data_IF_315241990796
#
_entry.id   IF_315241990796
#
_cell.length_a   1.000
_cell.length_b   1.000
_cell.length_c   1.000
_cell.angle_alpha   90.00
_cell.angle_beta   90.00
_cell.angle_gamma   90.00
#
_symmetry.space_group_name_H-M   'P 1'
#
loop_
_entity.id
_entity.type
_entity.pdbx_description
1 polymer ?
#
# COMPACT_ATOMS: atom_id res chain seq x y z
N UNK A 1 -1.13 -3.95 -16.94
CA UNK A 1 -0.95 -3.01 -15.83
C UNK A 1 0.21 -3.79 -14.65
N UNK A 2 0.41 -2.17 -14.28
CA UNK A 2 1.10 -2.12 -13.07
C UNK A 2 0.64 -1.34 -11.96
N UNK A 3 0.11 -2.02 -10.84
CA UNK A 3 -0.25 -1.33 -9.75
C UNK A 3 -0.10 -1.18 -8.49
N UNK A 4 0.06 0.11 -7.71
CA UNK A 4 0.80 0.46 -6.36
C UNK A 4 -0.63 0.31 -5.33
N UNK A 5 -0.37 -1.33 -5.09
CA UNK A 5 -1.18 -1.37 -3.74
C UNK A 5 -0.72 -0.90 -2.41
N UNK A 6 -1.28 -0.04 -1.80
CA UNK A 6 -0.89 0.31 -0.47
C UNK A 6 -1.43 -0.49 0.92
N UNK A 7 -1.12 -1.29 2.20
CA UNK A 7 -1.75 -1.60 2.96
C UNK A 7 -2.28 -3.17 2.56
N UNK A 8 -1.47 -3.49 1.48
CA UNK A 8 -1.85 -5.07 1.05
C UNK A 8 -2.28 -6.19 1.95
N UNK A 9 -1.70 -6.29 3.05
CA UNK A 9 -1.44 -7.16 3.58
C UNK A 9 -2.40 -7.09 4.93
N UNK A 10 -3.24 -5.94 4.98
CA UNK A 10 -4.81 -6.17 5.87
C UNK A 10 -5.55 -7.03 5.26
N UNK A 11 -6.53 -6.92 5.79
CA UNK A 11 -8.13 -7.72 5.45
C UNK A 11 -8.66 -7.49 4.38
N UNK A 12 -8.66 -6.33 3.70
CA UNK A 12 -9.29 -5.83 2.27
C UNK A 12 -8.01 -5.54 1.64
N UNK A 13 -7.08 -5.16 2.02
CA UNK A 13 -6.12 -5.07 0.88
C UNK A 13 -5.07 -6.64 0.32
N UNK A 14 -5.46 -7.58 1.15
CA UNK A 14 -4.83 -8.81 0.89
C UNK A 14 -5.94 -9.15 -0.24
N UNK A 15 -7.45 -9.04 -0.15
CA UNK A 15 -8.31 -9.61 -1.01
C UNK A 15 -7.85 -9.30 -2.60
N UNK A 16 -7.67 -7.15 -2.03
CA UNK A 16 -7.50 -6.92 -3.22
C UNK A 16 -6.00 -7.40 -4.33
N UNK A 17 -4.83 -7.79 -3.37
CA UNK A 17 -3.74 -8.26 -3.94
C UNK A 17 -3.78 -9.51 -4.74
N UNK A 18 -4.84 -10.22 -4.21
CA UNK A 18 -5.17 -11.56 -4.64
C UNK A 18 -5.99 -11.81 -5.89
N UNK A 19 -6.93 -10.87 -6.11
CA UNK A 19 -8.07 -10.67 -7.49
C UNK A 19 -7.33 -10.34 -8.08
N UNK A 20 -6.34 -9.06 -7.77
CA UNK A 20 -6.00 -8.14 -8.97
C UNK A 20 -4.48 -9.11 -9.50
N UNK A 21 -3.81 -10.48 -8.68
CA UNK A 21 -2.76 -10.88 -9.30
C UNK A 21 -3.89 -12.46 -9.79
N UNK A 22 -4.18 -12.72 -9.56
CA UNK A 22 -4.90 -14.32 -9.85
C UNK A 22 -6.40 -14.03 -11.15
N UNK A 23 -6.91 -13.31 -11.05
CA UNK A 23 -7.88 -12.96 -11.90
C UNK A 23 -7.74 -12.35 -12.97
N UNK A 24 -7.50 -10.97 -12.41
CA UNK A 24 -6.96 -9.63 -13.73
C UNK A 24 -5.86 -9.77 -14.54
N UNK A 25 -4.83 -10.31 -14.18
CA UNK A 25 -3.15 -11.13 -14.50
C UNK A 25 -2.53 -9.12 -14.69
N UNK A 26 -2.71 -9.27 -13.77
CA UNK A 26 -2.00 -7.53 -13.15
C UNK A 26 -1.14 -7.77 -12.30
N UNK A 27 0.14 -7.18 -12.44
CA UNK A 27 1.02 -6.87 -11.86
C UNK A 27 1.15 -5.98 -10.40
N UNK A 28 1.38 -6.43 -9.64
CA UNK A 28 1.00 -5.71 -8.31
C UNK A 28 2.25 -5.31 -7.68
N UNK A 29 2.72 -4.33 -7.07
CA UNK A 29 3.22 -4.16 -6.23
C UNK A 29 2.73 -3.35 -4.49
N UNK A 30 2.95 -4.62 -3.58
CA UNK A 30 2.30 -4.39 -2.07
C UNK A 30 2.97 -3.72 -1.28
N UNK A 31 3.06 -2.08 -0.88
CA UNK A 31 3.75 -1.80 0.12
C UNK A 31 2.83 -1.64 1.60
N UNK A 32 3.39 -2.16 2.14
CA UNK A 32 2.74 -2.55 3.43
C UNK A 32 3.91 -2.32 4.58
N UNK A 33 3.59 -1.70 6.10
CA UNK A 33 4.23 -1.04 7.10
C UNK A 33 4.34 -2.53 7.93
N UNK A 34 3.65 -3.43 7.82
CA UNK A 34 3.61 -4.71 8.90
C UNK A 34 2.92 -4.33 10.12
N UNK A 35 1.97 -3.47 10.32
CA UNK A 35 1.72 -3.01 11.68
C UNK A 35 0.83 -4.12 12.51
N UNK A 36 -0.09 -4.30 13.30
CA UNK A 36 -0.32 -5.18 14.38
C UNK A 36 -1.66 -6.20 13.04
N UNK A 37 -2.23 -4.75 12.39
CA UNK A 37 -3.30 -4.96 11.91
C UNK A 37 -2.96 -6.21 9.95
N UNK A 38 -1.43 -6.13 9.94
CA UNK A 38 -0.95 -6.73 9.29
C UNK A 38 -0.98 -8.58 9.14
N UNK A 39 -1.01 -9.06 7.74
CA UNK A 39 -0.87 -10.75 8.17
C UNK A 39 -0.24 -11.47 6.59
N UNK A 40 0.86 -11.61 6.51
CA UNK A 40 1.23 -11.93 5.39
C UNK A 40 1.00 -13.27 5.26
N UNK A 41 0.13 -14.31 5.78
CA UNK A 41 -0.35 -15.17 5.36
C UNK A 41 -1.32 -15.07 4.88
N UNK A 42 -2.37 -14.40 4.60
CA UNK A 42 -3.10 -13.60 4.14
C UNK A 42 -2.94 -13.68 2.10
N UNK A 43 -1.31 -13.42 1.93
CA UNK A 43 -0.72 -13.75 0.82
C UNK A 43 -0.44 -14.85 0.34
N UNK A 44 -0.33 -15.97 1.11
CA UNK A 44 0.20 -16.72 0.67
C UNK A 44 0.03 -17.31 -0.79
N UNK A 45 -1.08 -17.31 -0.95
CA UNK A 45 -1.59 -18.04 -2.49
C UNK A 45 -1.32 -17.38 -3.37
N UNK A 46 -0.78 -16.00 -3.19
CA UNK A 46 0.38 -15.33 -4.27
C UNK A 46 1.74 -14.86 -4.58
N UNK A 47 1.85 -15.52 -3.06
CA UNK A 47 3.55 -15.49 -2.61
C UNK A 47 4.13 -16.37 -3.59
N UNK A 48 5.49 -15.88 -4.18
CA UNK A 48 5.88 -16.41 -4.98
C UNK A 48 5.62 -15.97 -6.52
N UNK A 49 4.42 -15.17 -6.73
CA UNK A 49 3.89 -15.58 -8.26
C UNK A 49 4.66 -14.20 -8.70
N UNK A 50 5.16 -14.59 -10.37
CA UNK A 50 5.95 -13.32 -10.67
C UNK A 50 5.12 -12.17 -10.99
N UNK A 51 4.28 -11.56 -10.56
CA UNK A 51 3.53 -10.50 -10.53
C UNK A 51 3.13 -9.89 -9.88
N UNK A 52 3.30 -10.67 -8.08
CA UNK A 52 3.23 -10.25 -7.28
C UNK A 52 4.75 -9.79 -5.92
N UNK A 53 4.66 -8.32 -6.10
CA UNK A 53 6.12 -7.78 -5.25
C UNK A 53 5.42 -7.63 -4.24
N UNK A 54 6.41 -7.66 -2.66
CA UNK A 54 6.31 -6.70 -2.08
C UNK A 54 7.41 -5.76 -1.25
N UNK A 55 6.96 -4.76 -1.04
CA UNK A 55 8.06 -3.97 -0.05
C UNK A 55 7.35 -3.64 1.58
N UNK A 56 8.39 -4.01 2.31
CA UNK A 56 8.06 -3.18 3.48
C UNK A 56 8.05 -1.85 3.42
N UNK A 57 7.33 -0.59 3.55
CA UNK A 57 6.90 0.82 3.61
C UNK A 57 5.96 1.37 4.36
N UNK A 58 6.81 2.35 4.94
CA UNK A 58 5.51 3.43 6.06
C UNK A 58 5.38 4.06 5.05
N UNK A 59 4.28 4.84 4.38
CA UNK A 59 3.48 5.50 4.12
C UNK A 59 3.95 7.01 4.66
N UNK A 60 4.31 7.52 5.51
CA UNK A 60 4.46 8.25 6.20
C UNK A 60 6.24 9.07 5.69
N UNK A 61 6.56 7.74 5.12
CA UNK A 61 8.29 8.02 4.77
C UNK A 61 8.39 8.88 3.68
N UNK A 62 8.73 10.15 3.70
CA UNK A 62 9.04 11.15 2.37
C UNK A 62 9.98 10.36 1.68
N UNK A 63 11.17 9.44 1.77
CA UNK A 63 12.17 9.32 0.44
C UNK A 63 11.23 7.65 0.15
N UNK A 64 10.97 6.84 1.19
CA UNK A 64 10.32 5.83 0.65
C UNK A 64 9.30 5.69 -0.37
N UNK A 65 8.27 6.32 -0.03
CA UNK A 65 7.40 6.47 -1.25
C UNK A 65 7.14 6.98 -2.78
N UNK A 66 8.13 8.38 -2.42
CA UNK A 66 8.39 8.73 -4.27
C UNK A 66 9.49 7.73 -4.77
N UNK A 67 11.00 6.82 -3.90
CA UNK A 67 11.03 6.04 -4.86
C UNK A 67 10.27 4.74 -4.98
N UNK A 68 8.90 4.14 -4.11
CA UNK A 68 8.05 3.33 -5.24
C UNK A 68 7.68 3.80 -6.19
N UNK A 69 7.37 4.91 -6.33
CA UNK A 69 6.86 6.01 -7.82
C UNK A 69 8.14 5.38 -8.81
N UNK A 70 9.01 5.74 -8.50
CA UNK A 70 10.18 5.73 -9.42
C UNK A 70 11.07 4.60 -9.67
N UNK A 71 10.69 3.67 -9.18
CA UNK A 71 11.08 2.46 -9.65
C UNK A 71 10.44 1.15 -9.71
N UNK A 72 8.76 1.22 -9.18
CA UNK A 72 7.72 0.91 -9.69
C UNK A 72 7.08 1.06 -10.81
N UNK A 73 6.88 2.76 -11.00
CA UNK A 73 6.70 3.22 -12.47
C UNK A 73 4.99 2.47 -12.75
N UNK A 74 4.46 2.95 -11.61
CA UNK A 74 2.69 2.67 -11.62
C UNK A 74 1.69 3.28 -12.50
N UNK A 75 1.33 2.23 -12.99
CA UNK A 75 0.18 3.18 -14.18
C UNK A 75 -1.24 3.46 -12.89
N UNK A 76 -1.39 2.84 -12.14
CA UNK A 76 -3.05 3.00 -11.08
C UNK A 76 -2.14 2.36 -9.59
N UNK A 77 -2.63 3.46 -8.66
CA UNK A 77 -2.30 3.51 -7.11
C UNK A 77 -3.93 3.00 -6.44
N UNK A 78 -3.49 2.04 -5.30
CA UNK A 78 -4.72 1.53 -4.99
C UNK A 78 -4.25 1.60 -3.60
N UNK A 79 -4.97 2.55 -2.73
CA UNK A 79 -4.32 3.11 -1.28
C UNK A 79 -5.01 2.68 -0.23
N UNK A 80 -4.63 1.62 0.49
CA UNK A 80 -5.92 1.39 1.75
C UNK A 80 -5.01 0.99 2.78
N UNK A 81 -3.75 1.75 3.22
CA UNK A 81 -2.87 1.66 4.59
C UNK A 81 -3.54 2.50 5.06
N UNK A 82 -4.05 2.56 6.13
CA UNK A 82 -4.71 3.19 7.42
C UNK A 82 -4.73 2.22 8.52
N UNK A 83 -4.66 3.15 9.72
CA UNK A 83 -5.34 2.99 10.79
C UNK A 83 -7.06 2.84 10.97
N UNK A 84 -7.58 1.76 11.58
CA UNK A 84 -8.89 1.65 10.64
C UNK A 84 -9.74 1.45 12.03
N UNK A 85 -9.20 0.51 13.26
CA UNK A 85 -10.56 0.04 14.23
C UNK A 85 -10.83 1.80 15.14
N UNK A 86 -11.71 1.81 15.05
CA UNK A 86 -12.80 3.12 15.89
C UNK A 86 -11.93 2.97 17.29
N UNK A 87 -12.24 1.83 17.92
CA UNK A 87 -11.81 1.73 19.27
C UNK A 87 -10.75 2.11 19.84
N UNK A 88 -9.30 1.77 19.01
CA UNK A 88 -8.28 2.57 18.75
C UNK A 88 -7.62 3.81 18.53
N UNK A 89 -9.10 4.91 17.80
CA UNK A 89 -9.14 5.91 17.52
C UNK A 89 -9.40 6.59 18.73
N UNK A 90 -9.98 6.16 19.58
CA UNK A 90 -9.96 6.65 20.86
C UNK A 90 -9.33 6.84 21.97
N UNK A 91 -8.41 5.87 22.21
CA UNK A 91 -7.89 5.77 22.86
C UNK A 91 -6.51 5.81 22.78
N UNK A 92 -5.91 6.43 21.11
CA UNK A 92 -4.55 6.84 20.32
C UNK A 92 -4.93 7.25 19.21
N UNK A 93 -5.66 8.36 19.26
CA UNK A 93 -6.10 9.34 17.63
C UNK A 93 -4.36 9.60 16.94
N UNK A 94 -3.77 9.97 17.80
CA UNK A 94 -2.07 10.14 17.34
C UNK A 94 -1.56 9.45 16.27
N UNK A 95 -2.06 8.65 16.24
CA UNK A 95 -1.77 7.16 14.58
C UNK A 95 -2.58 7.04 13.59
N UNK A 96 -3.84 7.83 13.97
CA UNK A 96 -4.82 8.18 13.05
C UNK A 96 -4.34 9.03 12.30
N UNK A 97 -4.36 10.38 12.83
CA UNK A 97 -3.90 11.76 11.95
C UNK A 97 -2.39 11.42 11.55
N UNK A 98 -1.73 10.49 11.69
CA UNK A 98 -0.30 10.37 11.33
C UNK A 98 -0.73 9.31 10.08
N UNK A 99 -1.00 8.33 10.04
CA UNK A 99 -1.14 7.55 8.87
C UNK A 99 -2.10 7.65 8.04
N UNK A 100 -3.03 8.22 8.32
CA UNK A 100 -4.74 8.49 7.56
C UNK A 100 -4.84 9.72 6.73
N UNK A 101 -3.73 10.80 7.69
CA UNK A 101 -3.93 12.13 6.99
C UNK A 101 -2.22 12.50 6.32
N UNK A 102 -1.45 12.50 7.39
CA UNK A 102 -0.39 12.69 6.92
C UNK A 102 0.30 11.78 5.78
N UNK A 103 -0.11 10.42 5.88
CA UNK A 103 0.45 9.69 5.15
C UNK A 103 -0.43 9.24 3.52
N UNK A 104 -1.26 10.11 3.53
CA UNK A 104 -1.98 10.61 2.65
C UNK A 104 -1.04 11.39 2.01
N UNK A 105 -1.36 12.20 2.83
CA UNK A 105 -0.66 13.48 2.07
C UNK A 105 0.84 13.48 1.52
N UNK A 106 1.80 12.19 1.94
CA UNK A 106 2.96 12.47 1.12
C UNK A 106 2.45 11.39 0.38
N UNK A 107 1.69 10.27 0.19
CA UNK A 107 1.35 9.37 -0.95
C UNK A 107 0.81 10.48 -2.30
N UNK A 108 -0.10 11.70 -1.58
CA UNK A 108 -0.96 11.93 -3.22
C UNK A 108 0.23 13.24 -3.75
N UNK A 109 1.25 13.71 -2.83
CA UNK A 109 2.17 14.53 -3.48
C UNK A 109 3.29 13.71 -4.54
N UNK A 110 3.82 12.44 -3.96
CA UNK A 110 4.44 11.53 -4.70
C UNK A 110 4.25 11.02 -6.03
N UNK A 111 2.57 10.91 -5.69
CA UNK A 111 1.58 10.39 -7.54
C UNK A 111 1.74 11.41 -7.91
N UNK A 112 1.64 13.45 -7.77
CA UNK A 112 1.26 14.47 -8.80
C UNK A 112 2.73 14.35 -8.86
N UNK A 113 3.92 14.55 -8.16
CA UNK A 113 5.32 14.45 -8.62
C UNK A 113 5.23 13.42 -10.12
N UNK A 114 5.14 12.10 -9.45
CA UNK A 114 4.90 11.08 -10.74
C UNK A 114 4.54 11.43 -11.97
N UNK A 115 3.12 11.50 -11.89
CA UNK A 115 1.92 12.30 -12.94
C UNK A 115 2.92 13.48 -13.89
N UNK A 116 3.51 14.27 -13.08
CA UNK A 116 4.20 15.63 -13.68
C UNK A 116 5.37 15.20 -14.47
N UNK A 117 5.70 13.93 -14.50
CA UNK A 117 7.57 13.49 -14.96
C UNK A 117 7.01 12.52 -16.11
N UNK A 118 5.42 12.64 -16.09
CA UNK A 118 5.20 11.67 -17.40
C UNK A 118 5.00 12.67 -18.62
#
# INVERSE_FOLDING_TARGET
MRVLVTGGAGFIGSAVCRLLVGEANTTVLNADKLTYAANLTSLRSIDGNPLYGFRRADICDRRVVPALFREFDPDAVLHLAAESHVDRSIDGPAAFIKTNIEGTYILLEAALAHWRGL
#
